data_IF_173592382368
#
_entry.id   IF_173592382368
#
_cell.length_a   1.000
_cell.length_b   1.000
_cell.length_c   1.000
_cell.angle_alpha   90.00
_cell.angle_beta   90.00
_cell.angle_gamma   90.00
#
_symmetry.space_group_name_H-M   'P 1'
#
loop_
_entity.id
_entity.type
_entity.pdbx_description
1 polymer ?
#
# COMPACT_ATOMS: atom_id res chain seq x y z
N UNK A 1 -20.19 4.62 9.99
CA UNK A 1 -19.75 3.72 9.57
C UNK A 1 -18.53 4.43 8.66
N UNK A 2 -17.20 4.15 9.37
CA UNK A 2 -16.27 4.76 8.56
C UNK A 2 -16.56 4.68 7.11
N UNK A 3 -15.99 5.34 6.03
CA UNK A 3 -16.37 4.50 4.47
C UNK A 3 -14.66 4.01 4.54
N UNK A 4 -14.76 2.81 3.87
CA UNK A 4 -13.88 1.84 3.17
C UNK A 4 -13.35 1.98 2.03
N UNK A 5 -12.52 1.88 1.71
CA UNK A 5 -12.00 1.55 0.24
C UNK A 5 -10.57 0.49 0.04
N UNK A 6 -11.03 0.03 -1.23
CA UNK A 6 -9.70 -1.21 -1.40
C UNK A 6 -8.43 -0.86 -1.77
N UNK A 7 -7.90 -1.91 -0.71
CA UNK A 7 -6.45 -0.89 -0.99
C UNK A 7 -5.35 -2.60 -1.54
N UNK A 8 -4.20 -2.58 -2.31
CA UNK A 8 -3.55 -3.76 -2.68
C UNK A 8 -2.32 -3.09 -1.72
N UNK A 9 -2.26 -4.16 -0.53
CA UNK A 9 -1.22 -3.54 0.67
C UNK A 9 -0.12 -4.57 1.11
N UNK A 10 1.49 -4.05 0.97
CA UNK A 10 2.28 -5.32 1.19
C UNK A 10 2.68 -4.99 2.87
N UNK A 11 2.89 -6.34 3.13
CA UNK A 11 3.23 -6.38 5.32
C UNK A 11 4.20 -7.33 4.65
N UNK A 12 5.35 -6.50 5.96
CA UNK A 12 6.39 -7.14 6.10
C UNK A 12 6.44 -8.07 7.15
N UNK A 13 6.45 -9.67 7.16
CA UNK A 13 6.24 -10.69 7.57
C UNK A 13 7.84 -10.93 8.37
N UNK A 14 7.37 -12.18 9.01
CA UNK A 14 8.81 -12.61 9.53
C UNK A 14 9.51 -13.32 8.23
N UNK A 15 8.65 -13.97 7.36
CA UNK A 15 9.29 -14.74 6.27
C UNK A 15 9.55 -13.89 4.85
N UNK A 16 9.49 -12.29 5.10
CA UNK A 16 9.29 -11.94 3.86
C UNK A 16 8.15 -10.70 3.73
N UNK A 17 7.80 -10.53 2.34
CA UNK A 17 6.54 -9.64 1.84
C UNK A 17 5.56 -10.94 2.05
N UNK A 18 4.62 -9.55 1.99
CA UNK A 18 3.02 -10.33 2.08
C UNK A 18 2.11 -9.46 1.67
N UNK A 19 1.65 -9.44 -0.26
CA UNK A 19 0.91 -8.45 -0.72
C UNK A 19 -0.44 -8.98 -0.71
N UNK A 20 -1.48 -8.42 0.02
CA UNK A 20 -3.09 -8.90 0.12
C UNK A 20 -3.94 -7.50 -0.43
N UNK A 21 -5.36 -7.93 -0.85
CA UNK A 21 -5.78 -6.86 -1.11
C UNK A 21 -7.16 -6.75 0.36
N UNK A 22 -6.67 -6.06 1.08
CA UNK A 22 -6.91 -5.44 2.21
C UNK A 22 -8.51 -4.20 1.77
N UNK A 23 -9.54 -4.28 2.98
CA UNK A 23 -9.83 -2.86 3.19
C UNK A 23 -9.14 -1.96 4.16
N UNK A 24 -9.28 -0.63 3.62
CA UNK A 24 -9.11 0.32 4.32
C UNK A 24 -9.92 1.61 4.65
N UNK A 25 -9.71 2.11 5.81
CA UNK A 25 -10.46 3.41 6.36
C UNK A 25 -9.64 4.80 6.19
N UNK A 26 -10.21 5.88 5.92
CA UNK A 26 -9.65 6.99 6.24
C UNK A 26 -8.19 7.38 7.41
N UNK A 27 -8.74 6.42 8.27
CA UNK A 27 -7.52 6.52 9.71
C UNK A 27 -6.12 5.47 9.89
N UNK A 28 -6.35 4.67 8.83
CA UNK A 28 -4.76 3.79 7.77
C UNK A 28 -4.11 4.92 6.98
N UNK A 29 -4.55 5.76 6.29
CA UNK A 29 -3.62 6.63 6.09
C UNK A 29 -2.60 7.43 6.59
N UNK A 30 -1.42 7.82 5.93
CA UNK A 30 -0.76 8.80 6.74
C UNK A 30 -0.83 10.14 6.76
N UNK A 31 -0.63 11.03 7.32
CA UNK A 31 -0.51 12.05 7.44
C UNK A 31 0.16 13.06 5.73
N UNK A 32 -0.98 13.87 5.83
CA UNK A 32 -0.34 14.22 4.07
C UNK A 32 -1.91 15.57 4.05
N UNK A 33 -1.60 16.85 2.95
CA UNK A 33 -2.40 17.75 3.08
C UNK A 33 -3.93 17.54 2.31
N UNK A 34 -3.62 16.38 1.17
CA UNK A 34 -5.03 16.38 0.34
C UNK A 34 -5.11 15.02 0.52
N UNK A 35 -6.24 14.77 0.45
CA UNK A 35 -6.56 13.12 0.07
C UNK A 35 -7.62 13.05 -1.06
N UNK A 36 -7.36 12.07 -2.11
CA UNK A 36 -7.89 11.70 -3.21
C UNK A 36 -8.66 10.43 -3.49
N UNK A 37 -9.80 10.44 -4.22
CA UNK A 37 -10.23 9.56 -4.62
C UNK A 37 -9.69 9.06 -5.60
N UNK A 38 -9.00 8.01 -5.87
CA UNK A 38 -8.51 7.04 -6.79
C UNK A 38 -9.46 6.24 -7.80
N UNK A 39 -9.56 7.06 -9.08
CA UNK A 39 -9.84 6.11 -9.88
C UNK A 39 -9.39 5.17 -10.85
N UNK A 40 -8.22 5.05 -11.10
CA UNK A 40 -7.64 4.54 -11.61
C UNK A 40 -6.10 4.33 -11.48
N UNK A 41 -5.13 3.65 -11.66
CA UNK A 41 -3.94 3.42 -11.22
C UNK A 41 -3.35 2.36 -12.30
N UNK A 42 -1.65 2.40 -12.17
CA UNK A 42 -0.65 1.86 -13.09
C UNK A 42 -0.30 1.35 -12.64
N UNK A 43 0.69 0.25 -13.36
CA UNK A 43 1.41 -0.50 -12.84
C UNK A 43 2.73 -0.70 -13.26
N UNK A 44 4.17 -0.07 -12.60
CA UNK A 44 5.52 0.14 -13.25
C UNK A 44 6.28 -1.22 -12.23
N UNK A 45 7.18 -1.14 -13.01
CA UNK A 45 8.44 -2.17 -13.30
C UNK A 45 8.79 -2.28 -11.46
N UNK A 46 9.14 -0.80 -10.91
CA UNK A 46 9.72 -0.42 -9.40
C UNK A 46 8.28 -1.15 -8.46
N UNK A 47 6.63 -0.95 -9.08
CA UNK A 47 5.48 -1.70 -7.85
C UNK A 47 5.92 -3.05 -8.11
N UNK A 48 6.55 -4.22 -9.25
CA UNK A 48 6.72 -5.23 -9.15
C UNK A 48 7.76 -5.47 -8.01
N UNK A 49 8.96 -4.61 -8.24
CA UNK A 49 10.11 -4.89 -7.17
C UNK A 49 9.83 -4.61 -5.96
N UNK A 50 8.80 -3.52 -5.69
CA UNK A 50 8.37 -3.93 -4.08
C UNK A 50 7.30 -4.65 -3.51
N UNK A 51 6.52 -4.99 -4.41
CA UNK A 51 5.50 -6.22 -3.96
C UNK A 51 6.02 -7.54 -4.06
N UNK A 52 7.03 -7.87 -4.72
CA UNK A 52 8.39 -9.04 -4.41
C UNK A 52 8.90 -9.07 -3.43
N UNK A 53 9.17 -7.47 -2.90
CA UNK A 53 10.86 -7.85 -2.43
C UNK A 53 11.99 -7.55 -2.91
N UNK A 54 12.02 -7.60 -4.11
CA UNK A 54 13.10 -7.73 -5.05
C UNK A 54 14.39 -6.68 -4.49
N UNK A 55 13.85 -5.56 -4.32
CA UNK A 55 14.54 -4.21 -4.37
C UNK A 55 14.25 -3.72 -3.30
N UNK A 56 14.83 -2.82 -2.20
CA UNK A 56 14.43 -1.70 -1.37
C UNK A 56 13.71 -0.42 -1.81
N UNK A 57 12.71 -0.80 -2.70
CA UNK A 57 11.16 0.31 -2.98
C UNK A 57 11.06 1.09 -1.22
N UNK A 58 10.11 -0.06 -0.90
CA UNK A 58 9.96 0.42 0.57
C UNK A 58 10.74 0.80 1.88
N UNK A 59 10.79 1.31 2.08
CA UNK A 59 11.83 2.39 3.16
C UNK A 59 11.21 2.62 4.68
N UNK A 60 9.84 2.44 4.43
CA UNK A 60 8.70 2.72 5.59
C UNK A 60 8.03 1.66 5.48
N UNK A 61 7.37 0.96 7.28
CA UNK A 61 5.96 0.29 7.22
C UNK A 61 5.24 0.95 8.60
N UNK A 62 4.00 1.09 8.44
CA UNK A 62 3.20 1.12 6.96
C UNK A 62 3.64 2.49 6.21
N UNK A 63 3.55 1.74 4.36
CA UNK A 63 3.47 3.19 3.56
C UNK A 63 2.22 3.25 3.09
N UNK A 64 1.41 4.38 3.79
CA UNK A 64 0.12 4.40 2.83
C UNK A 64 -0.13 5.76 2.49
#
# INVERSE_FOLDING_TARGET
MADTFRALRVHKTETGQEARFENLSEADLMPGDVTVRVSHSTVNFKDGLAITGKSPVVRTWPLV
#
